data_IF_547749576359
#
_entry.id   IF_547749576359
#
_cell.length_a   1.000
_cell.length_b   1.000
_cell.length_c   1.000
_cell.angle_alpha   90.00
_cell.angle_beta   90.00
_cell.angle_gamma   90.00
#
_symmetry.space_group_name_H-M   'P 1'
#
loop_
_entity.id
_entity.type
_entity.pdbx_description
1 polymer ?
#
# COMPACT_ATOMS: atom_id res chain seq x y z
N UNK A 1 -11.13 -67.30 -2.89
CA UNK A 1 -11.48 -66.92 -1.09
C UNK A 1 -9.64 -66.25 -1.12
N UNK A 2 -9.93 -64.74 -1.19
CA UNK A 2 -10.69 -63.68 -0.90
C UNK A 2 -9.84 -63.59 0.32
N UNK A 3 -8.58 -62.28 0.09
CA UNK A 3 -8.53 -61.79 1.45
C UNK A 3 -7.90 -60.06 1.06
N UNK A 4 -8.45 -59.51 1.21
CA UNK A 4 -8.74 -57.79 1.17
C UNK A 4 -8.30 -56.96 1.31
N UNK A 5 -7.79 -55.99 1.13
CA UNK A 5 -7.12 -54.34 1.39
C UNK A 5 -7.08 -53.80 2.18
N UNK A 6 -6.74 -53.36 2.90
CA UNK A 6 -7.02 -52.35 4.00
C UNK A 6 -6.20 -51.00 3.58
N UNK A 7 -7.39 -50.42 3.14
CA UNK A 7 -6.73 -48.56 3.12
C UNK A 7 -7.03 -48.32 4.34
N UNK A 8 -5.80 -47.03 4.57
CA UNK A 8 -5.42 -46.74 5.56
C UNK A 8 -6.40 -44.90 6.09
N UNK A 9 -7.39 -44.86 6.65
CA UNK A 9 -8.18 -43.90 7.49
C UNK A 9 -7.85 -42.95 7.33
N UNK A 10 -7.69 -41.60 6.72
CA UNK A 10 -7.27 -40.08 6.86
C UNK A 10 -8.48 -39.70 7.76
N UNK A 11 -8.47 -38.86 8.74
CA UNK A 11 -10.04 -38.13 9.24
C UNK A 11 -10.01 -37.13 8.27
N UNK A 12 -11.43 -36.64 8.14
CA UNK A 12 -12.16 -36.20 6.78
C UNK A 12 -11.44 -34.35 7.31
N UNK A 13 -10.90 -34.00 6.16
CA UNK A 13 -10.42 -32.69 5.79
C UNK A 13 -11.96 -31.64 6.17
N UNK A 14 -11.10 -30.98 7.37
CA UNK A 14 -12.15 -29.64 8.14
C UNK A 14 -12.64 -28.49 6.92
N UNK A 15 -14.36 -28.85 6.57
CA UNK A 15 -14.76 -27.86 6.04
C UNK A 15 -14.34 -26.42 6.23
N UNK A 16 -13.86 -25.99 5.22
CA UNK A 16 -13.72 -24.59 4.84
C UNK A 16 -14.74 -23.88 5.53
N UNK A 17 -14.79 -23.07 6.74
CA UNK A 17 -15.05 -21.96 6.89
C UNK A 17 -15.87 -20.77 6.25
N UNK A 18 -14.57 -20.91 5.49
CA UNK A 18 -15.16 -19.48 4.35
C UNK A 18 -16.29 -19.78 3.39
N UNK A 19 -16.52 -20.97 2.74
CA UNK A 19 -17.75 -21.95 1.98
C UNK A 19 -18.73 -21.41 2.43
N UNK A 20 -19.03 -21.73 3.99
CA UNK A 20 -20.40 -21.26 4.57
C UNK A 20 -21.30 -20.19 4.33
N UNK A 21 -20.16 -19.25 4.66
CA UNK A 21 -20.68 -17.60 4.28
C UNK A 21 -21.18 -17.00 3.60
N UNK A 22 -20.60 -17.47 2.37
CA UNK A 22 -21.09 -17.24 1.21
C UNK A 22 -22.54 -17.68 0.94
N UNK A 23 -23.34 -18.67 1.55
CA UNK A 23 -24.79 -18.91 0.91
C UNK A 23 -25.53 -18.06 2.28
N UNK A 24 -25.16 -17.34 3.12
CA UNK A 24 -26.19 -16.13 4.13
C UNK A 24 -26.57 -15.36 3.78
N UNK A 25 -27.81 -14.88 3.62
CA UNK A 25 -28.49 -13.87 3.11
C UNK A 25 -27.88 -12.52 4.07
N UNK A 26 -27.95 -11.59 3.05
CA UNK A 26 -27.56 -10.18 3.95
C UNK A 26 -25.93 -9.79 3.93
N UNK A 27 -25.77 -9.03 4.68
CA UNK A 27 -24.56 -7.93 4.53
C UNK A 27 -23.08 -9.03 5.05
N UNK A 28 -22.86 -9.87 5.55
CA UNK A 28 -22.40 -11.46 5.80
C UNK A 28 -22.37 -12.11 4.69
N UNK A 29 -23.35 -12.70 3.80
CA UNK A 29 -22.75 -13.27 2.67
C UNK A 29 -22.72 -12.37 1.55
N UNK A 30 -22.85 -10.87 1.48
CA UNK A 30 -21.71 -9.87 0.52
C UNK A 30 -20.27 -10.32 1.30
N UNK A 31 -19.79 -9.83 2.16
CA UNK A 31 -18.32 -10.34 2.35
C UNK A 31 -18.03 -11.33 2.31
N UNK A 32 -18.85 -12.17 2.59
CA UNK A 32 -18.00 -14.24 2.40
C UNK A 32 -17.88 -13.94 0.19
N UNK A 33 -18.25 -13.47 -0.10
CA UNK A 33 -18.35 -13.49 -1.82
C UNK A 33 -17.40 -12.16 -2.01
N UNK A 34 -16.81 -11.64 -1.38
CA UNK A 34 -15.76 -10.19 -1.62
C UNK A 34 -13.94 -11.11 -1.26
N UNK A 35 -14.20 -11.89 -0.71
CA UNK A 35 -12.96 -12.66 0.11
C UNK A 35 -12.94 -14.20 -0.32
N UNK A 36 -13.96 -14.18 -1.54
CA UNK A 36 -13.76 -15.59 -2.35
C UNK A 36 -13.10 -15.59 -3.22
N UNK A 37 -11.38 -15.21 -3.51
CA UNK A 37 -10.99 -14.82 -4.76
C UNK A 37 -10.76 -16.72 -5.41
N UNK A 38 -11.06 -16.62 -6.36
CA UNK A 38 -10.85 -17.86 -7.18
C UNK A 38 -9.69 -17.28 -7.56
N UNK A 39 -8.39 -18.42 -7.16
CA UNK A 39 -7.03 -18.08 -7.25
C UNK A 39 -6.82 -18.26 -8.70
N UNK A 40 -6.61 -17.65 -9.98
CA UNK A 40 -6.48 -17.62 -11.41
C UNK A 40 -5.43 -18.33 -11.66
N UNK A 41 -4.65 -19.42 -12.45
CA UNK A 41 -3.78 -20.14 -12.47
C UNK A 41 -2.52 -18.39 -12.68
N UNK A 42 -1.55 -18.66 -11.62
CA UNK A 42 -0.09 -18.12 -11.99
C UNK A 42 0.50 -17.84 -13.76
N UNK A 43 0.16 -16.75 -14.07
CA UNK A 43 0.50 -16.47 -15.45
C UNK A 43 2.21 -16.27 -14.95
N UNK A 44 3.13 -17.37 -15.29
CA UNK A 44 4.18 -18.10 -15.65
C UNK A 44 5.04 -16.59 -16.78
N UNK A 45 5.42 -15.36 -16.03
CA UNK A 45 6.00 -14.57 -17.12
C UNK A 45 7.30 -15.12 -17.32
N UNK A 46 7.81 -15.31 -18.70
CA UNK A 46 8.56 -15.95 -19.09
C UNK A 46 9.77 -15.20 -18.53
N UNK A 47 10.97 -15.83 -18.31
CA UNK A 47 12.19 -15.64 -17.40
C UNK A 47 13.18 -14.53 -18.36
N UNK A 48 12.51 -13.27 -18.58
CA UNK A 48 13.26 -12.28 -18.61
C UNK A 48 14.29 -11.82 -17.35
N UNK A 49 15.41 -12.66 -16.96
CA UNK A 49 16.01 -12.44 -15.63
C UNK A 49 15.90 -10.63 -15.10
N UNK A 50 16.28 -10.82 -13.87
CA UNK A 50 15.80 -9.42 -13.17
C UNK A 50 16.63 -8.55 -13.49
N UNK A 51 15.46 -7.52 -14.05
CA UNK A 51 16.21 -6.26 -14.98
C UNK A 51 16.78 -5.66 -13.76
N UNK A 52 18.01 -5.32 -13.55
CA UNK A 52 18.55 -4.29 -12.88
C UNK A 52 17.87 -2.48 -12.57
N UNK A 53 17.09 -2.35 -11.77
CA UNK A 53 16.35 -1.48 -11.60
C UNK A 53 17.32 -0.41 -11.93
N UNK A 54 18.46 -0.01 -11.61
CA UNK A 54 19.57 1.10 -11.97
C UNK A 54 19.94 1.15 -13.38
N UNK A 55 19.56 0.03 -14.10
CA UNK A 55 19.63 0.11 -15.66
C UNK A 55 19.56 1.31 -16.19
N UNK A 56 18.35 1.79 -16.25
CA UNK A 56 17.50 2.64 -16.81
C UNK A 56 18.39 4.27 -16.61
N UNK A 57 19.21 4.24 -15.35
CA UNK A 57 19.58 5.53 -14.79
C UNK A 57 20.88 5.57 -15.20
N UNK A 58 21.63 4.75 -15.74
CA UNK A 58 23.18 3.99 -16.37
C UNK A 58 23.30 4.97 -17.45
N UNK A 59 22.52 5.69 -18.02
CA UNK A 59 23.29 6.26 -19.39
C UNK A 59 23.50 8.19 -18.74
N UNK A 60 22.77 8.28 -17.51
CA UNK A 60 22.71 9.74 -16.90
C UNK A 60 23.85 9.68 -15.73
N UNK A 61 24.47 8.64 -16.00
CA UNK A 61 25.72 8.41 -14.73
C UNK A 61 26.58 9.72 -14.93
N UNK A 62 26.89 10.35 -13.53
CA UNK A 62 27.64 11.50 -13.36
C UNK A 62 27.03 12.87 -14.30
N UNK A 63 26.09 13.06 -14.65
CA UNK A 63 25.10 14.27 -15.02
C UNK A 63 24.36 15.41 -14.01
N UNK A 64 24.72 16.11 -14.21
CA UNK A 64 24.22 17.31 -13.17
C UNK A 64 22.36 17.10 -12.89
N UNK A 65 22.32 17.41 -11.66
CA UNK A 65 20.73 17.06 -11.60
C UNK A 65 20.13 18.62 -11.76
N UNK A 66 19.63 19.37 -12.89
CA UNK A 66 19.40 20.75 -13.15
C UNK A 66 18.19 21.11 -12.43
N UNK A 67 16.97 20.39 -12.89
CA UNK A 67 15.65 20.49 -11.99
C UNK A 67 14.70 19.13 -11.64
N UNK A 68 14.45 19.04 -10.80
CA UNK A 68 13.31 18.08 -10.18
C UNK A 68 12.00 18.41 -10.13
N UNK A 69 11.00 17.72 -10.86
CA UNK A 69 9.80 18.43 -10.68
C UNK A 69 8.77 16.70 -10.28
N UNK A 70 7.81 16.75 -9.63
CA UNK A 70 7.00 16.09 -9.04
C UNK A 70 5.22 16.24 -9.78
N UNK A 71 5.12 15.00 -10.08
CA UNK A 71 3.74 14.92 -10.64
C UNK A 71 2.60 13.58 -9.73
N UNK A 72 1.84 14.29 -9.62
CA UNK A 72 0.87 13.26 -9.15
C UNK A 72 -0.02 12.23 -10.36
N UNK A 73 -0.10 11.39 -9.93
CA UNK A 73 -1.12 10.13 -11.10
C UNK A 73 -2.58 10.63 -10.70
N UNK A 74 -3.53 10.68 -11.04
CA UNK A 74 -4.83 10.93 -11.37
C UNK A 74 -5.50 9.56 -10.86
N UNK A 75 -6.40 9.32 -9.57
CA UNK A 75 -6.87 8.15 -9.29
C UNK A 75 -8.37 8.31 -10.15
N UNK A 76 -7.55 7.10 -11.49
CA UNK A 76 -8.79 6.85 -12.70
C UNK A 76 -9.20 5.75 -11.93
N UNK A 77 -10.18 5.86 -11.83
CA UNK A 77 -11.38 4.39 -11.66
C UNK A 77 -11.23 3.39 -12.85
N UNK A 78 -11.36 2.33 -12.34
CA UNK A 78 -11.54 0.93 -12.84
C UNK A 78 -13.03 1.25 -13.72
N UNK A 79 -12.97 1.99 -15.22
CA UNK A 79 -14.11 1.16 -16.50
C UNK A 79 -14.47 0.32 -16.28
N UNK A 80 -15.32 -0.28 -15.34
CA UNK A 80 -16.19 -1.23 -15.45
C UNK A 80 -16.74 -1.64 -13.91
N UNK A 81 -17.39 -1.43 -13.58
CA UNK A 81 -18.73 -2.04 -12.69
C UNK A 81 -19.98 -1.27 -12.51
N UNK A 82 -21.37 -2.02 -12.34
CA UNK A 82 -22.54 -1.42 -12.00
C UNK A 82 -22.87 -1.85 -10.81
N UNK A 83 -22.58 -0.24 -9.72
CA UNK A 83 -23.36 -0.25 -8.30
C UNK A 83 -23.74 1.07 -7.76
N UNK A 84 -24.80 2.23 -8.20
CA UNK A 84 -24.85 3.27 -8.91
C UNK A 84 -25.22 3.73 -7.52
N UNK A 85 -25.48 3.38 -6.42
CA UNK A 85 -26.29 4.10 -5.63
C UNK A 85 -25.26 4.05 -3.82
N UNK A 86 -24.84 2.97 -3.91
CA UNK A 86 -23.80 3.18 -2.74
C UNK A 86 -22.25 3.12 -3.14
N UNK A 87 -21.96 3.50 -4.28
CA UNK A 87 -20.91 4.38 -4.29
C UNK A 87 -20.93 5.71 -4.67
N UNK A 88 -22.05 6.49 -4.38
CA UNK A 88 -21.92 7.51 -4.84
C UNK A 88 -21.78 8.01 -3.03
N UNK A 89 -22.41 7.62 -2.18
CA UNK A 89 -22.51 8.17 -1.03
C UNK A 89 -20.57 7.64 -0.46
N UNK A 90 -20.22 6.51 -0.77
CA UNK A 90 -18.27 6.10 -0.51
C UNK A 90 -17.74 6.97 -1.50
N UNK A 91 -17.86 7.33 -2.47
CA UNK A 91 -17.33 8.50 -3.55
C UNK A 91 -17.07 9.69 -2.92
N UNK A 92 -18.21 10.01 -2.75
CA UNK A 92 -18.88 11.78 -1.94
C UNK A 92 -18.06 11.90 -0.20
N UNK A 93 -17.63 10.76 -0.15
CA UNK A 93 -16.87 10.59 1.60
C UNK A 93 -15.43 10.49 1.37
N UNK A 94 -15.22 9.71 0.32
CA UNK A 94 -13.64 9.50 -0.14
C UNK A 94 -13.33 10.86 -1.03
N UNK A 95 -13.89 11.70 -1.95
CA UNK A 95 -12.87 13.22 -2.18
C UNK A 95 -13.46 13.39 -1.12
N UNK A 96 -14.38 13.95 0.10
CA UNK A 96 -14.26 14.88 1.44
C UNK A 96 -13.49 14.44 2.06
N UNK A 97 -12.79 13.28 2.18
CA UNK A 97 -11.90 12.50 3.19
C UNK A 97 -10.39 12.47 3.13
N UNK A 98 -10.08 12.08 0.98
CA UNK A 98 -8.81 12.22 0.80
C UNK A 98 -8.26 13.54 0.59
N UNK A 99 -7.45 13.41 1.60
CA UNK A 99 -6.01 14.66 1.15
C UNK A 99 -4.71 13.51 0.28
N UNK A 100 -4.65 13.96 -0.87
CA UNK A 100 -3.83 13.43 -1.13
C UNK A 100 -2.16 13.81 -0.94
N UNK A 101 -1.68 13.25 -0.98
CA UNK A 101 0.36 13.50 -0.70
C UNK A 101 0.84 14.90 -1.57
N UNK A 102 1.10 15.62 -0.67
CA UNK A 102 1.78 16.46 -1.04
C UNK A 102 2.90 16.77 -1.80
N UNK A 103 3.22 17.23 -3.34
CA UNK A 103 4.40 17.54 -3.20
C UNK A 103 5.70 17.88 -2.51
N UNK A 104 5.89 18.86 -1.32
CA UNK A 104 6.54 18.86 -0.36
C UNK A 104 7.03 17.52 0.21
N UNK A 105 5.92 16.64 0.71
CA UNK A 105 6.32 14.96 1.02
C UNK A 105 7.07 14.53 0.50
N UNK A 106 6.58 14.44 -1.49
CA UNK A 106 7.45 13.43 -1.90
C UNK A 106 9.00 14.22 -2.15
N UNK A 107 9.17 15.50 -2.48
CA UNK A 107 10.71 16.02 -2.44
C UNK A 107 11.35 15.72 -1.32
N UNK A 108 10.38 15.80 -0.02
CA UNK A 108 11.33 15.58 1.32
C UNK A 108 11.90 14.15 1.69
N UNK A 109 11.42 13.19 0.93
CA UNK A 109 11.28 11.75 0.56
C UNK A 109 12.44 11.60 -0.50
N UNK A 110 13.14 12.49 -0.95
CA UNK A 110 14.55 11.48 -1.94
C UNK A 110 15.67 12.26 -1.24
N UNK A 111 16.72 10.98 -1.69
CA UNK A 111 17.77 10.88 -1.56
C UNK A 111 19.33 11.80 -2.34
N UNK A 112 18.33 13.03 -2.96
CA UNK A 112 19.49 13.42 -3.73
C UNK A 112 18.35 14.73 -4.20
N UNK A 113 19.26 15.81 -4.56
CA UNK A 113 18.55 17.74 -4.80
C UNK A 113 19.30 17.84 -5.99
N UNK A 114 18.68 18.82 -6.30
CA UNK A 114 19.07 19.78 -7.79
C UNK A 114 20.37 20.25 -7.10
N UNK A 115 20.93 20.10 -8.18
CA UNK A 115 22.99 20.50 -8.30
C UNK A 115 23.71 19.07 -7.99
N UNK A 116 22.74 17.84 -7.14
CA UNK A 116 23.98 16.86 -7.35
C UNK A 116 23.99 16.30 -9.00
N UNK A 117 24.90 15.02 -8.81
CA UNK A 117 25.63 14.29 -9.61
C UNK A 117 24.56 13.45 -9.94
N UNK A 118 24.07 12.95 -11.00
CA UNK A 118 23.01 11.50 -10.55
C UNK A 118 24.12 10.19 -10.51
N UNK A 119 23.50 9.52 -9.45
CA UNK A 119 24.20 8.40 -9.17
C UNK A 119 23.57 6.74 -9.24
N UNK A 120 23.28 6.53 -10.57
CA UNK A 120 22.41 5.35 -10.68
C UNK A 120 21.50 4.48 -9.44
N UNK A 121 22.60 4.08 -8.72
CA UNK A 121 21.67 3.43 -8.01
C UNK A 121 21.31 3.77 -6.93
N UNK A 122 21.88 4.93 -6.29
CA UNK A 122 20.86 6.12 -5.81
C UNK A 122 19.49 6.49 -5.78
N UNK A 123 19.42 6.47 -7.50
CA UNK A 123 18.01 6.81 -7.70
C UNK A 123 17.25 5.67 -7.94
N UNK A 124 18.11 4.31 -7.93
CA UNK A 124 17.33 2.93 -8.12
C UNK A 124 16.48 2.84 -6.40
N UNK A 125 17.37 3.04 -5.44
CA UNK A 125 17.06 2.64 -4.55
C UNK A 125 16.17 3.36 -3.42
N UNK A 126 16.37 4.73 -4.17
CA UNK A 126 15.49 5.84 -3.79
C UNK A 126 14.01 5.94 -4.34
N UNK A 127 13.93 5.28 -5.60
CA UNK A 127 12.53 4.80 -6.84
C UNK A 127 12.01 3.76 -5.63
N UNK A 128 12.65 2.59 -5.04
CA UNK A 128 12.17 1.61 -4.03
C UNK A 128 11.87 1.98 -2.71
N UNK A 129 12.79 2.98 -2.78
CA UNK A 129 12.09 3.51 -1.25
C UNK A 129 10.90 4.29 -0.78
N UNK A 130 10.73 4.98 -2.43
CA UNK A 130 9.29 5.50 -2.26
C UNK A 130 8.26 4.78 -2.50
N UNK A 131 8.12 3.68 -3.41
CA UNK A 131 7.46 2.22 -3.83
C UNK A 131 7.30 1.68 -2.24
N UNK A 132 7.72 1.65 -1.09
CA UNK A 132 7.71 0.70 0.29
C UNK A 132 7.07 2.00 1.20
N UNK A 133 6.65 3.24 0.94
CA UNK A 133 6.11 4.06 1.91
C UNK A 133 4.62 4.07 2.15
N UNK A 134 4.03 3.69 2.84
CA UNK A 134 2.93 2.81 3.35
C UNK A 134 1.64 3.33 2.83
N UNK A 135 2.09 5.26 2.55
CA UNK A 135 0.75 5.87 1.52
C UNK A 135 1.21 6.26 0.36
N UNK A 136 2.13 5.09 -0.26
CA UNK A 136 1.84 5.48 -1.84
C UNK A 136 1.44 3.93 -2.64
N UNK A 137 0.89 3.84 -3.78
CA UNK A 137 0.51 2.89 -4.35
C UNK A 137 1.41 2.55 -5.41
N UNK A 138 2.17 3.60 -5.83
CA UNK A 138 3.63 3.04 -6.66
C UNK A 138 3.78 4.55 -6.81
N UNK A 139 5.54 4.42 -6.99
CA UNK A 139 6.16 5.86 -7.49
C UNK A 139 7.35 5.65 -8.89
N UNK A 140 7.90 6.43 -9.16
CA UNK A 140 8.75 6.34 -10.47
C UNK A 140 9.81 7.35 -10.70
N UNK A 141 10.49 7.18 -10.88
CA UNK A 141 12.05 8.35 -10.75
C UNK A 141 12.21 8.00 -12.30
N UNK A 142 12.13 8.85 -13.16
CA UNK A 142 12.03 9.26 -14.91
C UNK A 142 13.05 10.46 -15.42
N UNK A 143 14.50 9.82 -15.48
CA UNK A 143 15.53 10.91 -16.07
C UNK A 143 15.22 11.28 -17.32
N UNK A 144 15.17 12.66 -17.32
CA UNK A 144 15.18 13.01 -18.59
C UNK A 144 15.93 13.64 -19.36
N UNK A 145 16.77 13.67 -20.57
CA UNK A 145 17.91 14.66 -21.03
C UNK A 145 17.31 15.67 -21.21
N UNK A 146 18.68 16.66 -20.92
CA UNK A 146 18.26 18.31 -21.36
C UNK A 146 18.66 18.31 -22.83
N UNK A 147 17.74 18.93 -23.63
CA UNK A 147 17.79 19.51 -25.22
C UNK A 147 19.04 21.12 -25.00
N UNK A 148 20.27 20.92 -25.70
CA UNK A 148 21.01 21.39 -25.79
C UNK A 148 22.17 21.21 -24.58
N UNK A 149 22.47 20.39 -23.48
CA UNK A 149 22.92 20.40 -22.40
C UNK A 149 23.47 18.69 -22.20
N UNK A 150 24.17 18.41 -22.87
CA UNK A 150 24.76 16.82 -22.29
C UNK A 150 25.29 16.31 -21.24
N UNK A 151 25.52 17.58 -20.31
CA UNK A 151 26.48 17.04 -19.31
C UNK A 151 24.88 17.20 -17.73
N UNK A 152 23.97 17.74 -18.01
CA UNK A 152 22.58 18.16 -17.37
C UNK A 152 21.70 16.92 -17.85
N UNK A 153 20.75 16.59 -16.48
CA UNK A 153 19.60 15.56 -16.96
C UNK A 153 18.57 16.43 -15.77
N UNK A 154 17.63 16.27 -15.94
CA UNK A 154 15.97 16.55 -15.53
C UNK A 154 15.46 15.36 -14.93
N UNK A 155 14.90 15.58 -13.37
CA UNK A 155 14.46 14.72 -12.97
C UNK A 155 12.64 14.74 -13.16
N UNK A 156 12.07 13.80 -12.68
CA UNK A 156 10.45 13.68 -12.72
C UNK A 156 10.35 12.34 -11.92
N UNK A 157 9.72 13.12 -10.83
CA UNK A 157 8.58 11.84 -9.83
C UNK A 157 7.49 12.00 -9.94
N UNK A 158 6.78 10.66 -10.26
CA UNK A 158 6.00 10.37 -10.63
C UNK A 158 5.20 9.41 -9.51
N UNK A 159 3.76 9.34 -8.62
CA UNK A 159 3.39 8.78 -8.02
C UNK A 159 1.91 9.06 -7.94
N UNK A 160 1.59 7.58 -7.47
CA UNK A 160 -0.02 7.35 -7.06
C UNK A 160 0.19 7.26 -5.65
N UNK A 161 -1.09 7.71 -5.00
CA UNK A 161 -0.85 7.36 -3.61
C UNK A 161 -2.23 6.06 -3.77
N UNK A 162 -2.32 5.83 -2.19
CA UNK A 162 -3.11 4.52 -1.43
C UNK A 162 -3.93 5.32 -0.97
N UNK A 163 -5.35 5.00 -0.66
CA UNK A 163 -6.12 5.39 0.15
C UNK A 163 -6.10 5.64 1.42
N UNK A 164 -5.77 6.91 2.37
CA UNK A 164 -5.10 6.76 3.61
C UNK A 164 -5.81 5.99 4.66
N UNK A 165 -7.34 6.20 5.04
CA UNK A 165 -8.44 6.00 5.66
C UNK A 165 -8.21 4.26 5.82
N UNK A 166 -7.69 3.28 7.25
CA UNK A 166 -7.40 1.90 7.18
C UNK A 166 -8.27 1.82 8.81
N UNK A 167 -8.83 0.89 9.04
CA UNK A 167 -8.94 0.09 9.98
C UNK A 167 -9.30 -1.56 10.19
N UNK A 168 -8.94 -1.97 11.26
CA UNK A 168 -9.66 -3.41 11.96
C UNK A 168 -10.63 -3.67 12.97
N UNK A 169 -11.01 -5.05 12.99
CA UNK A 169 -11.79 -5.21 13.77
C UNK A 169 -11.46 -6.61 14.09
N UNK A 170 -11.43 -7.55 15.52
CA UNK A 170 -10.88 -8.49 15.97
C UNK A 170 -11.35 -8.97 17.17
N UNK A 171 -11.83 -10.65 16.61
CA UNK A 171 -12.59 -10.85 18.16
C UNK A 171 -11.31 -12.05 18.09
N UNK A 172 -10.52 -11.53 19.19
CA UNK A 172 -9.45 -12.42 20.00
C UNK A 172 -9.77 -13.34 20.59
N UNK A 173 -10.90 -13.34 21.23
CA UNK A 173 -11.71 -14.69 21.55
C UNK A 173 -13.69 -14.36 22.63
N UNK A 174 -14.15 -15.52 22.63
CA UNK A 174 -15.57 -15.19 23.06
C UNK A 174 -15.82 -14.09 24.04
N UNK A 175 -14.75 -13.87 24.87
CA UNK A 175 -14.68 -12.58 25.57
C UNK A 175 -13.95 -11.52 25.08
N UNK A 176 -12.95 -11.04 23.77
CA UNK A 176 -12.25 -10.15 23.90
C UNK A 176 -12.88 -9.56 22.47
N UNK A 177 -12.16 -8.42 22.06
CA UNK A 177 -12.62 -8.05 21.37
C UNK A 177 -11.91 -6.45 20.68
N UNK A 178 -11.12 -6.00 19.66
CA UNK A 178 -10.34 -5.24 19.37
C UNK A 178 -10.66 -4.18 18.28
N UNK A 179 -10.59 -3.08 18.25
CA UNK A 179 -11.27 -1.78 16.94
C UNK A 179 -9.88 -1.20 16.88
N UNK A 180 -9.71 -0.94 15.49
CA UNK A 180 -8.42 -0.07 15.23
C UNK A 180 -9.14 0.91 14.18
N UNK A 181 -8.90 2.34 14.07
CA UNK A 181 -9.00 3.20 12.68
C UNK A 181 -7.42 3.94 13.13
N UNK A 182 -7.56 4.01 11.44
CA UNK A 182 -6.28 5.01 11.22
C UNK A 182 -6.30 5.63 9.86
N UNK A 183 -5.66 6.82 9.74
CA UNK A 183 -5.73 7.51 8.93
C UNK A 183 -3.91 7.88 9.07
N UNK A 184 -3.29 7.31 7.58
CA UNK A 184 -2.02 6.82 7.47
C UNK A 184 -1.21 7.83 6.38
N UNK A 185 -1.99 9.03 6.31
CA UNK A 185 -1.28 9.91 5.27
C UNK A 185 -2.37 11.73 5.34
N UNK A 186 -2.49 11.90 7.08
CA UNK A 186 -2.81 12.61 7.68
C UNK A 186 -2.31 14.65 7.50
N UNK A 187 -3.33 14.51 6.46
CA UNK A 187 -3.23 16.26 5.26
C UNK A 187 -2.04 16.13 4.50
N UNK A 188 -1.92 14.63 3.82
CA UNK A 188 -1.16 14.68 2.92
C UNK A 188 0.43 15.03 3.26
N UNK A 189 0.93 14.87 4.62
CA UNK A 189 2.33 14.64 5.22
C UNK A 189 3.02 13.58 5.06
N UNK A 190 2.54 12.54 4.84
CA UNK A 190 2.61 10.93 4.99
C UNK A 190 3.10 10.84 6.42
N UNK A 191 2.60 11.20 7.54
CA UNK A 191 2.47 10.87 9.05
C UNK A 191 0.88 10.07 9.37
N UNK A 192 0.95 9.30 10.09
CA UNK A 192 -0.09 8.39 10.69
C UNK A 192 -0.74 9.52 11.83
N UNK A 193 -1.87 8.97 12.51
CA UNK A 193 -2.57 8.66 13.18
C UNK A 193 -3.40 7.45 13.41
N UNK A 194 -3.50 7.28 14.72
CA UNK A 194 -4.20 5.88 14.81
C UNK A 194 -5.22 5.96 16.30
N UNK A 195 -6.46 5.44 16.28
CA UNK A 195 -7.09 5.34 17.52
C UNK A 195 -7.25 3.76 17.52
N UNK A 196 -7.04 3.06 18.57
CA UNK A 196 -6.87 1.63 19.09
C UNK A 196 -8.27 2.02 20.34
N UNK A 197 -9.23 0.85 20.65
CA UNK A 197 -9.61 0.43 21.23
C UNK A 197 -9.88 -1.15 21.50
N UNK A 198 -9.30 -1.57 23.24
CA UNK A 198 -9.52 -3.25 23.38
C UNK A 198 -10.61 -3.10 24.26
N UNK A 199 -10.90 -4.61 24.24
CA UNK A 199 -12.10 -4.75 25.49
C UNK A 199 -11.89 -6.00 25.43
N UNK A 200 -12.02 -6.51 26.89
CA UNK A 200 -11.28 -8.11 27.28
C UNK A 200 -11.82 -8.14 28.99
N UNK A 201 -13.34 -9.18 28.97
CA UNK A 201 -13.84 -8.98 30.14
C UNK A 201 -12.96 -10.32 31.16
N UNK A 202 -12.13 -10.53 30.77
CA UNK A 202 -11.25 -11.40 31.58
C UNK A 202 -10.21 -10.63 32.10
N UNK A 203 -9.90 -9.30 32.11
CA UNK A 203 -8.94 -8.65 32.95
C UNK A 203 -9.30 -7.26 33.26
N UNK A 204 -8.74 -6.86 34.43
CA UNK A 204 -9.02 -5.51 34.90
C UNK A 204 -8.06 -4.64 35.13
N UNK A 205 -8.23 -3.21 34.44
CA UNK A 205 -9.72 -3.01 33.83
C UNK A 205 -9.60 -3.91 32.33
N UNK A 206 -11.27 -4.04 32.14
CA UNK A 206 -11.55 -4.89 30.87
C UNK A 206 -11.80 -4.10 29.65
N UNK A 207 -11.93 -3.05 29.74
CA UNK A 207 -10.92 -1.79 28.53
C UNK A 207 -10.23 -1.01 28.65
N UNK A 208 -9.71 -0.57 27.60
CA UNK A 208 -8.12 0.04 27.16
C UNK A 208 -9.05 0.91 25.61
N UNK A 209 -8.03 2.19 25.78
CA UNK A 209 -7.72 2.72 24.83
C UNK A 209 -6.61 3.44 24.38
N UNK A 210 -6.41 4.00 22.98
CA UNK A 210 -4.39 4.39 22.94
C UNK A 210 -5.13 5.09 21.63
N UNK A 211 -4.67 6.67 21.57
CA UNK A 211 -4.03 7.22 20.17
C UNK A 211 -2.70 7.19 20.35
N UNK A 212 -2.21 7.42 19.20
CA UNK A 212 -0.86 7.06 18.77
C UNK A 212 -0.76 7.69 17.30
N UNK A 213 0.47 8.43 17.41
CA UNK A 213 0.59 9.50 15.81
C UNK A 213 2.31 9.13 15.87
N UNK A 214 1.83 9.00 14.77
CA UNK A 214 3.53 8.60 13.95
C UNK A 214 3.96 9.57 12.94
N UNK A 215 5.04 10.59 13.49
CA UNK A 215 5.75 11.28 12.62
C UNK A 215 6.24 10.55 11.68
N UNK A 216 6.49 10.90 10.44
CA UNK A 216 7.44 10.14 9.21
C UNK A 216 8.75 11.07 8.86
N UNK A 217 9.41 10.46 8.93
CA UNK A 217 10.73 11.15 7.78
C UNK A 217 10.77 13.02 8.56
N UNK A 218 11.28 12.93 9.78
CA UNK A 218 11.86 13.84 10.61
C UNK A 218 12.61 14.96 9.91
N UNK A 219 12.05 16.08 9.56
CA UNK A 219 13.36 17.07 8.98
C UNK A 219 13.92 16.70 7.62
N UNK A 220 13.88 15.77 7.17
CA UNK A 220 14.47 14.83 5.81
C UNK A 220 15.20 13.85 6.23
N UNK A 221 15.22 13.58 7.55
CA UNK A 221 16.63 12.51 8.05
C UNK A 221 15.94 11.07 8.00
N UNK A 222 14.80 10.68 7.39
CA UNK A 222 14.09 8.92 7.20
C UNK A 222 14.22 8.43 8.05
N UNK A 223 14.47 8.90 9.39
CA UNK A 223 13.75 8.88 11.05
C UNK A 223 12.42 9.13 10.92
N UNK A 224 11.74 7.79 11.84
CA UNK A 224 10.17 8.15 12.27
C UNK A 224 10.18 8.46 13.28
N UNK A 225 9.19 8.92 14.35
CA UNK A 225 8.98 9.09 15.45
C UNK A 225 7.57 8.52 16.20
N UNK A 226 7.16 7.55 16.87
CA UNK A 226 6.07 7.05 17.39
C UNK A 226 5.93 7.64 18.90
#
# INVERSE_FOLDING_TARGET
MNQGLAQQNNPPAKADSVFFLANKKGLLGKLGRAISTNAGPDIITDNQGAIKNEAVFAPFRGKLIRQIRVEKMGFQGSVNDTSNRNRRFLNDISDALYTGTTNKTILRNLFFATGDTLYPYLMADNERFLRDLSYLQDARIIAIPVDHDSAAVDITVVWKDLFPFGGSAELNSASSFNLEINNDNILGTGDRIQFRTLYDMDRKPGFGSGLEYTKRNLGGSFLNLM
#
